data_IF_816239589839
#
_entry.id   IF_816239589839
#
_cell.length_a   1.000
_cell.length_b   1.000
_cell.length_c   1.000
_cell.angle_alpha   90.00
_cell.angle_beta   90.00
_cell.angle_gamma   90.00
#
_symmetry.space_group_name_H-M   'P 1'
#
loop_
_entity.id
_entity.type
_entity.pdbx_description
1 polymer ?
#
# COMPACT_ATOMS: atom_id res chain seq x y z
N UNK A 1 12.53 -19.89 -5.84
CA UNK A 1 12.85 -18.29 -6.13
C UNK A 1 12.71 -17.80 -5.20
N UNK A 2 12.33 -17.26 -4.08
CA UNK A 2 12.35 -16.92 -2.70
C UNK A 2 13.78 -16.45 -2.58
N UNK A 3 14.21 -17.26 -1.69
CA UNK A 3 15.74 -17.53 -1.51
C UNK A 3 16.72 -16.93 -2.67
N UNK A 4 16.72 -17.35 -3.50
CA UNK A 4 17.58 -16.57 -4.66
C UNK A 4 17.04 -15.42 -5.35
N UNK A 5 16.11 -14.71 -4.93
CA UNK A 5 15.82 -13.61 -5.75
C UNK A 5 15.27 -12.69 -5.10
N UNK A 6 15.34 -13.05 -3.63
CA UNK A 6 14.57 -11.67 -2.48
C UNK A 6 13.52 -11.49 -2.79
N UNK A 7 12.46 -12.43 -2.85
CA UNK A 7 11.19 -11.72 -3.25
C UNK A 7 10.36 -10.97 -4.50
N UNK A 8 11.44 -10.60 -5.56
CA UNK A 8 11.11 -9.49 -6.31
C UNK A 8 9.93 -9.73 -6.80
N UNK A 9 9.04 -9.44 -6.86
CA UNK A 9 7.56 -9.56 -8.23
C UNK A 9 7.74 -9.76 -9.71
N UNK A 10 9.38 -9.11 -10.30
CA UNK A 10 9.54 -9.46 -11.94
C UNK A 10 10.11 -10.36 -11.82
N UNK A 11 10.69 -11.39 -11.09
CA UNK A 11 10.99 -12.86 -10.71
C UNK A 11 10.24 -14.04 -10.34
N UNK A 12 8.39 -14.18 -10.68
CA UNK A 12 8.02 -14.70 -10.02
C UNK A 12 7.89 -15.66 -11.34
N UNK A 13 7.52 -17.27 -10.52
CA UNK A 13 7.58 -18.28 -11.66
C UNK A 13 6.83 -17.93 -12.46
N UNK A 14 6.59 -18.28 -13.62
CA UNK A 14 5.53 -18.31 -14.88
C UNK A 14 4.52 -18.94 -15.04
N UNK A 15 4.24 -20.06 -13.91
CA UNK A 15 3.28 -20.66 -13.85
C UNK A 15 2.00 -19.65 -12.93
N UNK A 16 2.48 -18.49 -12.32
CA UNK A 16 1.72 -17.87 -11.74
C UNK A 16 0.97 -16.64 -12.57
N UNK A 17 1.09 -16.68 -14.37
CA UNK A 17 0.92 -15.46 -14.60
C UNK A 17 1.74 -14.51 -14.77
N UNK A 18 1.53 -13.44 -15.35
CA UNK A 18 2.09 -11.83 -15.42
C UNK A 18 2.47 -11.34 -13.86
N UNK A 19 3.52 -11.12 -13.68
CA UNK A 19 3.62 -10.35 -12.84
C UNK A 19 3.16 -9.40 -12.20
N UNK A 20 2.50 -8.23 -12.72
CA UNK A 20 1.58 -7.37 -12.48
C UNK A 20 0.35 -7.75 -11.90
N UNK A 21 -0.09 -9.27 -12.64
CA UNK A 21 -1.36 -9.58 -11.78
C UNK A 21 -1.20 -10.01 -10.80
N UNK A 22 -0.30 -10.90 -10.23
CA UNK A 22 0.14 -11.43 -8.71
C UNK A 22 0.53 -9.67 -8.05
N UNK A 23 0.93 -9.00 -8.07
CA UNK A 23 0.97 -7.25 -7.77
C UNK A 23 -0.47 -7.25 -7.45
N UNK A 24 -1.08 -6.88 -8.19
CA UNK A 24 -2.51 -6.41 -8.08
C UNK A 24 -3.15 -7.29 -7.26
N UNK A 25 -3.10 -8.74 -7.54
CA UNK A 25 -4.24 -9.21 -6.52
C UNK A 25 -3.83 -9.35 -5.32
N UNK A 26 -2.31 -9.01 -4.89
CA UNK A 26 -1.52 -8.83 -3.31
C UNK A 26 -1.99 -7.79 -3.18
N UNK A 27 -1.53 -6.19 -3.77
CA UNK A 27 -2.11 -5.12 -3.08
C UNK A 27 -3.53 -5.05 -2.72
N UNK A 28 -4.68 -5.26 -3.83
CA UNK A 28 -6.24 -5.80 -3.33
C UNK A 28 -6.22 -6.58 -2.01
N UNK A 29 -5.69 -7.87 -1.85
CA UNK A 29 -5.83 -8.54 -0.65
C UNK A 29 -5.20 -7.58 1.22
N UNK A 30 -4.30 -6.93 0.49
CA UNK A 30 -3.25 -6.22 1.43
C UNK A 30 -4.35 -4.96 1.68
N UNK A 31 -4.81 -3.90 0.65
CA UNK A 31 -6.36 -3.19 1.20
C UNK A 31 -7.61 -3.28 2.04
N UNK A 32 -7.57 -4.56 1.72
CA UNK A 32 -9.02 -5.76 2.28
C UNK A 32 -8.59 -6.34 3.54
N UNK A 33 -7.34 -5.91 3.77
CA UNK A 33 -6.75 -7.15 5.51
C UNK A 33 -6.83 -8.03 5.45
N UNK A 34 -7.38 -9.18 4.07
CA UNK A 34 -7.01 -10.54 4.03
C UNK A 34 -5.84 -11.18 4.26
N UNK A 35 -4.79 -10.54 4.15
CA UNK A 35 -3.38 -11.13 4.63
C UNK A 35 -2.82 -11.37 5.86
N UNK A 36 -3.80 -10.09 6.63
CA UNK A 36 -3.99 -10.17 7.76
C UNK A 36 -4.53 -11.01 9.07
N UNK A 37 -5.74 -11.04 8.20
CA UNK A 37 -6.93 -12.21 9.22
C UNK A 37 -6.38 -12.91 8.49
N UNK A 38 -5.84 -13.83 8.07
CA UNK A 38 -5.03 -15.04 7.40
C UNK A 38 -3.85 -15.48 8.25
N UNK A 39 -3.19 -14.34 8.35
CA UNK A 39 -2.34 -14.29 9.67
C UNK A 39 -2.44 -14.49 10.76
N UNK A 40 -3.46 -13.84 11.02
CA UNK A 40 -4.37 -14.13 12.65
C UNK A 40 -5.07 -15.29 12.68
N UNK A 41 -5.52 -15.77 11.84
CA UNK A 41 -6.08 -17.08 11.97
C UNK A 41 -4.93 -18.58 11.97
N UNK A 42 -4.12 -18.13 11.19
CA UNK A 42 -2.90 -18.52 11.43
C UNK A 42 -2.23 -19.21 12.69
N UNK A 43 -1.49 -17.73 13.38
CA UNK A 43 -1.10 -17.28 14.56
C UNK A 43 -1.92 -17.55 15.50
N UNK A 44 -3.13 -17.34 15.88
CA UNK A 44 -3.88 -17.42 16.88
C UNK A 44 -3.60 -18.39 18.19
N UNK A 45 -3.07 -19.40 17.61
CA UNK A 45 -2.64 -20.42 18.87
C UNK A 45 -1.24 -20.36 19.13
N UNK A 46 0.05 -19.53 19.22
CA UNK A 46 1.34 -19.55 19.48
C UNK A 46 1.60 -18.40 20.51
N UNK A 47 0.39 -18.12 20.87
CA UNK A 47 0.85 -16.94 22.18
C UNK A 47 1.45 -15.90 22.00
N UNK A 48 1.73 -15.53 20.90
CA UNK A 48 2.96 -14.68 20.41
C UNK A 48 2.08 -13.16 20.52
N UNK A 49 2.33 -12.41 21.43
CA UNK A 49 1.49 -11.34 21.76
C UNK A 49 2.52 -9.96 20.99
N UNK A 50 2.14 -10.55 19.61
CA UNK A 50 2.56 -9.24 18.37
C UNK A 50 3.29 -9.76 17.16
N UNK A 51 3.51 -9.08 16.50
CA UNK A 51 3.82 -9.17 15.23
C UNK A 51 5.75 -9.12 15.48
N UNK A 52 6.51 -10.04 15.30
CA UNK A 52 8.06 -9.84 15.74
C UNK A 52 8.46 -10.01 13.77
N UNK A 53 9.09 -9.86 13.61
CA UNK A 53 10.19 -9.54 12.65
C UNK A 53 11.21 -9.83 13.09
N UNK A 54 11.70 -11.49 12.63
CA UNK A 54 13.25 -11.63 13.05
C UNK A 54 14.39 -11.03 12.10
N UNK A 55 13.92 -10.83 11.32
CA UNK A 55 15.37 -9.91 10.40
C UNK A 55 14.55 -8.69 10.65
N UNK A 56 14.18 -7.56 10.89
CA UNK A 56 14.06 -6.35 10.75
C UNK A 56 15.67 -5.66 11.54
N UNK A 57 16.00 -4.60 11.08
CA UNK A 57 16.97 -3.77 11.41
C UNK A 57 16.20 -2.48 11.53
N UNK A 58 16.25 -2.20 13.20
CA UNK A 58 15.62 -0.96 13.35
C UNK A 58 16.89 0.13 13.60
N UNK A 59 16.70 0.87 12.48
CA UNK A 59 17.67 2.13 12.56
C UNK A 59 17.22 3.63 12.98
N UNK A 60 17.28 3.93 14.36
CA UNK A 60 17.29 5.13 14.77
C UNK A 60 17.30 6.63 14.27
N UNK A 61 16.21 7.22 13.62
CA UNK A 61 16.29 8.50 12.99
C UNK A 61 16.78 9.53 13.67
N UNK A 62 17.64 10.59 13.56
CA UNK A 62 18.26 11.50 14.17
C UNK A 62 16.57 12.77 14.14
N UNK A 63 16.65 13.46 15.27
CA UNK A 63 15.45 14.29 15.65
C UNK A 63 15.53 15.75 14.13
N UNK A 64 16.49 15.72 13.93
CA UNK A 64 16.31 16.79 12.20
C UNK A 64 16.60 15.73 10.95
N UNK A 65 16.08 14.58 10.78
CA UNK A 65 15.88 13.74 9.83
C UNK A 65 13.96 14.00 9.33
N UNK A 66 14.00 14.74 9.80
CA UNK A 66 12.33 15.51 9.76
C UNK A 66 12.85 16.60 8.55
N UNK A 67 12.44 16.23 7.60
CA UNK A 67 12.99 17.67 6.54
C UNK A 67 13.18 17.12 4.90
N UNK A 68 12.46 16.50 4.94
CA UNK A 68 12.02 15.75 3.23
C UNK A 68 11.37 17.46 2.37
N UNK A 69 11.58 17.88 1.07
CA UNK A 69 11.39 18.92 0.56
C UNK A 69 9.80 18.47 0.32
N UNK A 70 8.43 19.09 0.38
CA UNK A 70 7.29 18.75 0.56
C UNK A 70 7.15 19.18 -1.05
N UNK A 71 6.92 18.28 -1.85
CA UNK A 71 6.38 18.47 -3.07
C UNK A 71 5.19 19.35 -3.44
N UNK A 72 4.59 20.24 -4.49
CA UNK A 72 3.69 20.71 -4.08
C UNK A 72 2.26 20.25 -4.58
N UNK A 73 1.72 20.48 -3.66
CA UNK A 73 0.02 19.71 -3.12
C UNK A 73 -0.71 20.60 -4.58
N UNK A 74 -1.70 19.75 -5.58
CA UNK A 74 -2.42 19.72 -6.48
C UNK A 74 -3.39 20.26 -5.44
N UNK A 75 -3.16 22.17 -5.59
CA UNK A 75 -4.65 22.99 -5.57
C UNK A 75 -5.62 23.15 -6.90
N UNK A 76 -6.14 22.04 -6.66
CA UNK A 76 -7.45 22.46 -7.44
C UNK A 76 -7.60 23.73 -8.07
N UNK A 77 -7.46 24.21 -9.65
CA UNK A 77 -7.71 25.59 -10.24
C UNK A 77 -9.60 25.52 -9.88
N UNK A 78 -9.93 26.51 -8.86
CA UNK A 78 -11.11 27.08 -9.00
C UNK A 78 -12.67 26.37 -9.26
N UNK A 79 -13.44 26.85 -8.84
CA UNK A 79 -14.93 25.87 -8.76
C UNK A 79 -15.51 26.53 -9.97
N UNK A 80 -16.20 25.66 -10.74
CA UNK A 80 -16.86 25.92 -11.71
C UNK A 80 -18.20 26.37 -11.29
N UNK A 81 -18.20 27.28 -10.71
CA UNK A 81 -19.45 28.16 -10.20
C UNK A 81 -19.23 29.51 -11.72
N UNK A 82 -20.06 28.88 -12.64
CA UNK A 82 -19.78 30.27 -14.52
C UNK A 82 -20.98 29.19 -15.73
N UNK A 83 -21.61 28.14 -15.28
CA UNK A 83 -22.31 27.23 -16.06
C UNK A 83 -23.92 27.08 -15.40
N UNK A 84 -24.49 28.10 -14.29
CA UNK A 84 -25.59 27.47 -14.54
C UNK A 84 -26.45 28.68 -14.99
N UNK A 85 -27.22 27.98 -16.12
CA UNK A 85 -28.69 28.49 -16.70
C UNK A 85 -29.45 29.62 -16.10
N UNK A 86 -30.23 30.54 -15.98
CA UNK A 86 -30.93 31.42 -15.35
C UNK A 86 -32.08 30.74 -15.62
N UNK A 87 -32.84 30.48 -14.31
CA UNK A 87 -34.29 30.40 -14.52
C UNK A 87 -34.86 31.20 -14.93
N UNK A 88 -35.75 30.77 -16.02
CA UNK A 88 -37.24 31.77 -16.10
C UNK A 88 -38.31 31.72 -15.80
N UNK A 89 -38.45 32.99 -15.25
CA UNK A 89 -39.79 33.46 -14.50
C UNK A 89 -40.95 34.00 -15.24
N UNK A 90 -41.73 32.71 -15.76
CA UNK A 90 -43.43 33.15 -15.30
C UNK A 90 -44.27 31.66 -15.47
#
# INVERSE_FOLDING_TARGET
HMLRSGARWRDCPLEYGPYTTVYNRFNRWSRQGIWLAMFKALTGRTGVIGTAAIDASHVKAHRSAAGGKGGPSKRPSGDRAGAARPKSMR
#
